data_IF_330521281387
#
_entry.id   IF_330521281387
#
_cell.length_a   1.000
_cell.length_b   1.000
_cell.length_c   1.000
_cell.angle_alpha   90.00
_cell.angle_beta   90.00
_cell.angle_gamma   90.00
#
_symmetry.space_group_name_H-M   'P 1'
#
loop_
_entity.id
_entity.type
_entity.pdbx_description
1 polymer ?
#
# COMPACT_ATOMS: atom_id res chain seq x y z
N UNK A 1 -10.78 16.84 -1.28
CA UNK A 1 -11.63 16.24 -0.51
C UNK A 1 -12.73 15.31 -1.80
N UNK A 2 -13.60 16.48 -2.13
CA UNK A 2 -14.66 15.83 -2.82
C UNK A 2 -14.67 14.49 -3.81
N UNK A 3 -14.13 14.96 -4.57
CA UNK A 3 -13.15 13.80 -5.56
C UNK A 3 -13.10 12.32 -5.26
N UNK A 4 -12.38 12.57 -3.55
CA UNK A 4 -12.19 11.01 -3.29
C UNK A 4 -13.56 10.87 -2.70
N UNK A 5 -14.32 11.29 -1.46
CA UNK A 5 -15.47 10.84 -0.99
C UNK A 5 -16.71 9.74 -2.20
N UNK A 6 -16.59 10.88 -3.49
CA UNK A 6 -17.16 10.10 -4.55
C UNK A 6 -16.63 8.97 -4.97
N UNK A 7 -15.35 8.80 -5.11
CA UNK A 7 -14.95 7.78 -5.39
C UNK A 7 -15.24 6.51 -4.23
N UNK A 8 -15.03 6.75 -2.91
CA UNK A 8 -15.10 6.01 -2.28
C UNK A 8 -16.87 5.61 -2.06
N UNK A 9 -17.60 6.20 -2.74
CA UNK A 9 -19.03 6.31 -2.59
C UNK A 9 -19.22 5.35 -3.79
N UNK A 10 -19.07 5.42 -5.21
CA UNK A 10 -18.79 4.55 -5.74
C UNK A 10 -18.51 3.37 -6.01
N UNK A 11 -17.49 3.07 -5.04
CA UNK A 11 -16.75 2.15 -4.88
C UNK A 11 -17.68 0.82 -4.31
N UNK A 12 -18.21 1.81 -3.01
CA UNK A 12 -19.07 0.89 -2.32
C UNK A 12 -20.58 0.66 -3.25
N UNK A 13 -21.05 1.41 -4.23
CA UNK A 13 -21.85 1.24 -4.67
C UNK A 13 -22.02 0.17 -5.44
N UNK A 14 -20.96 0.19 -6.49
CA UNK A 14 -20.47 -1.04 -7.64
C UNK A 14 -20.49 -2.62 -6.53
N UNK A 15 -19.72 -2.44 -5.55
CA UNK A 15 -19.64 -3.58 -4.49
C UNK A 15 -20.71 -4.14 -4.01
N UNK A 16 -21.04 -3.14 -3.38
CA UNK A 16 -22.54 -3.96 -2.60
C UNK A 16 -23.74 -4.28 -4.13
N UNK A 17 -23.99 -3.79 -5.31
CA UNK A 17 -24.74 -4.02 -6.61
C UNK A 17 -24.44 -5.45 -6.73
N UNK A 18 -22.78 -5.85 -6.81
CA UNK A 18 -22.62 -6.89 -6.97
C UNK A 18 -22.93 -8.06 -6.51
N UNK A 19 -22.74 -8.07 -4.61
CA UNK A 19 -22.76 -9.19 -4.37
C UNK A 19 -21.29 -9.68 -3.58
N UNK A 20 -21.36 -10.44 -2.52
CA UNK A 20 -19.58 -11.20 -2.61
C UNK A 20 -19.98 -12.40 -3.11
N UNK A 21 -18.68 -12.44 -4.40
CA UNK A 21 -18.25 -13.73 -4.50
C UNK A 21 -17.69 -14.36 -3.82
N UNK A 22 -17.37 -15.89 -4.47
CA UNK A 22 -16.91 -16.78 -3.84
C UNK A 22 -15.20 -16.96 -3.61
N UNK A 23 -14.35 -17.37 -2.28
CA UNK A 23 -13.14 -17.17 -2.33
C UNK A 23 -12.59 -16.14 -1.58
N UNK A 24 -11.39 -16.00 -1.80
CA UNK A 24 -10.63 -14.62 -1.12
C UNK A 24 -10.50 -13.52 -1.82
N UNK A 25 -10.46 -13.74 -2.93
CA UNK A 25 -10.26 -12.24 -4.10
C UNK A 25 -8.87 -12.27 -4.50
N UNK A 26 -8.44 -10.87 -5.03
CA UNK A 26 -7.27 -10.23 -5.38
C UNK A 26 -6.35 -10.19 -4.12
N UNK A 27 -5.27 -11.40 -4.08
CA UNK A 27 -4.06 -11.27 -2.75
C UNK A 27 -3.62 -10.22 -2.88
N UNK A 28 -3.15 -9.30 -3.89
CA UNK A 28 -2.51 -7.88 -3.98
C UNK A 28 -3.34 -6.98 -3.04
N UNK A 29 -4.58 -6.68 -3.82
CA UNK A 29 -5.30 -5.96 -3.30
C UNK A 29 -5.83 -5.95 -1.45
N UNK A 30 -5.64 -7.33 -1.02
CA UNK A 30 -5.94 -8.31 0.28
C UNK A 30 -4.70 -7.48 1.09
N UNK A 31 -3.57 -7.41 0.69
CA UNK A 31 -2.24 -7.39 0.95
C UNK A 31 -2.40 -5.18 1.04
N UNK A 32 -2.44 -4.79 -0.21
CA UNK A 32 -2.74 -3.50 0.34
C UNK A 32 -3.88 -3.18 1.50
N UNK A 33 -4.83 -3.57 1.34
CA UNK A 33 -6.19 -3.59 2.38
C UNK A 33 -5.53 -3.77 3.77
N UNK A 34 -4.80 -4.48 4.25
CA UNK A 34 -4.46 -4.90 5.32
C UNK A 34 -3.32 -4.34 5.70
N UNK A 35 -2.60 -3.43 4.57
CA UNK A 35 -1.10 -2.69 5.02
C UNK A 35 -1.97 -1.35 5.19
N UNK A 36 -2.89 -1.05 4.94
CA UNK A 36 -3.88 0.12 5.09
C UNK A 36 -4.58 0.24 6.40
N UNK A 37 -5.02 -1.01 6.78
CA UNK A 37 -5.61 -1.04 7.95
C UNK A 37 -4.44 -0.42 9.40
N UNK A 38 -3.29 -1.35 9.13
CA UNK A 38 -2.29 -1.20 10.17
C UNK A 38 -1.70 -0.02 10.60
N UNK A 39 -1.28 0.72 9.13
CA UNK A 39 -0.75 1.99 8.76
C UNK A 39 -1.73 3.32 9.51
N UNK A 40 -2.87 2.93 8.96
CA UNK A 40 -4.11 4.00 9.23
C UNK A 40 -3.91 4.23 10.98
N UNK A 41 -4.12 2.64 11.57
CA UNK A 41 -4.71 2.60 13.05
C UNK A 41 -3.34 3.84 13.07
N UNK A 42 -1.96 3.18 13.70
CA UNK A 42 -0.83 3.87 13.92
C UNK A 42 -0.75 5.59 13.21
N UNK A 43 -1.17 5.84 12.43
CA UNK A 43 -1.29 6.94 11.99
C UNK A 43 -2.22 7.83 12.84
N UNK A 44 -3.52 7.20 13.20
CA UNK A 44 -4.70 7.96 13.92
C UNK A 44 -4.27 8.03 15.55
N UNK A 45 -3.64 6.91 15.98
CA UNK A 45 -3.12 7.27 17.34
C UNK A 45 -2.03 8.32 17.27
N UNK A 46 -1.11 8.03 16.33
CA UNK A 46 0.16 9.37 16.70
C UNK A 46 -0.48 10.92 15.82
N UNK A 47 -1.67 11.30 15.82
CA UNK A 47 -2.75 12.49 15.23
C UNK A 47 -1.93 12.89 14.30
N UNK A 48 -2.18 11.78 13.22
CA UNK A 48 -1.09 12.18 11.83
C UNK A 48 -1.97 11.77 10.80
N UNK A 49 -3.22 13.02 11.12
CA UNK A 49 -4.94 12.32 10.33
C UNK A 49 -4.56 12.94 8.75
N UNK A 50 -3.78 13.79 8.30
CA UNK A 50 -3.75 13.87 6.81
C UNK A 50 -2.83 13.19 6.30
N UNK A 51 -1.93 12.04 6.90
CA UNK A 51 -1.27 10.95 6.02
C UNK A 51 -2.22 9.78 6.11
N UNK A 52 -2.62 9.60 7.02
CA UNK A 52 -4.23 8.84 7.32
C UNK A 52 -5.26 8.64 6.21
N UNK A 53 -5.59 9.77 5.92
CA UNK A 53 -6.40 10.29 4.64
C UNK A 53 -5.57 10.06 3.21
N UNK A 54 -4.45 10.26 2.56
CA UNK A 54 -3.85 10.05 2.08
C UNK A 54 -3.68 8.54 1.50
N UNK A 55 -3.60 7.53 2.43
CA UNK A 55 -3.45 6.17 2.47
C UNK A 55 -4.86 5.79 2.38
N UNK A 56 -5.82 6.19 2.98
CA UNK A 56 -7.39 6.04 2.85
C UNK A 56 -7.74 6.02 0.89
N UNK A 57 -7.06 7.23 0.71
CA UNK A 57 -6.84 7.77 -0.92
C UNK A 57 -6.42 6.55 -2.35
N UNK A 58 -5.43 5.97 -1.18
CA UNK A 58 -4.56 4.99 -1.88
C UNK A 58 -5.23 3.57 -2.57
N UNK A 59 -5.63 3.38 -1.50
CA UNK A 59 -6.34 2.12 -1.17
C UNK A 59 -7.56 1.92 -1.74
N UNK A 60 -8.61 3.35 -2.20
CA UNK A 60 -9.62 3.47 -2.69
C UNK A 60 -9.32 3.61 -4.44
N UNK A 61 -8.26 3.84 -4.81
CA UNK A 61 -6.96 4.00 -6.29
C UNK A 61 -6.67 2.41 -6.44
N UNK A 62 -6.22 1.77 -5.44
CA UNK A 62 -5.94 0.54 -5.73
C UNK A 62 -7.42 -0.68 -5.67
N UNK A 63 -8.28 -0.44 -5.15
CA UNK A 63 -9.55 -1.04 -5.86
C UNK A 63 -10.12 -0.69 -6.66
N UNK A 64 -9.89 0.29 -7.28
CA UNK A 64 -10.33 0.76 -8.22
C UNK A 64 -9.56 -0.22 -9.26
N UNK A 65 -8.54 -0.10 -9.53
CA UNK A 65 -7.39 -0.79 -10.31
C UNK A 65 -7.86 -2.16 -10.49
N UNK A 66 -8.32 -2.82 -9.56
CA UNK A 66 -8.21 -4.23 -9.15
C UNK A 66 -9.99 -4.71 -10.02
N UNK A 67 -10.80 -3.41 -9.83
CA UNK A 67 -12.08 -4.02 -10.70
C UNK A 67 -11.85 -3.41 -11.92
N UNK A 68 -11.07 -2.79 -12.54
CA UNK A 68 -10.51 -2.32 -13.81
C UNK A 68 -10.06 -3.31 -14.14
N UNK A 69 -8.97 -3.85 -14.08
CA UNK A 69 -8.12 -4.99 -14.37
C UNK A 69 -8.53 -6.02 -14.22
N UNK A 70 -9.66 -6.78 -13.03
CA UNK A 70 -9.29 -7.51 -12.43
C UNK A 70 -10.89 -8.45 -12.43
N UNK A 71 -11.21 -9.79 -12.13
CA UNK A 71 -13.11 -9.59 -11.71
C UNK A 71 -13.89 -9.05 -11.32
N UNK A 72 -13.33 -7.83 -11.45
CA UNK A 72 -14.40 -6.84 -11.19
C UNK A 72 -15.24 -6.73 -9.91
N UNK A 73 -16.22 -5.53 -9.73
CA UNK A 73 -16.44 -5.19 -8.31
C UNK A 73 -17.20 -6.54 -7.39
N UNK A 74 -17.66 -7.73 -7.65
CA UNK A 74 -18.13 -8.66 -7.01
C UNK A 74 -16.64 -9.88 -6.80
N UNK A 75 -15.57 -9.32 -6.73
CA UNK A 75 -14.34 -10.11 -6.40
C UNK A 75 -14.58 -9.63 -4.20
N UNK A 76 -14.22 -10.99 -3.94
CA UNK A 76 -14.27 -10.72 -2.39
C UNK A 76 -13.26 -9.90 -1.52
N UNK A 77 -12.34 -9.44 -2.07
CA UNK A 77 -11.27 -8.42 -2.02
C UNK A 77 -11.23 -7.19 -2.20
N UNK A 78 -11.96 -6.84 -3.07
CA UNK A 78 -13.08 -5.23 -3.29
C UNK A 78 -13.86 -5.30 -2.63
N UNK A 79 -14.67 -5.93 -2.24
CA UNK A 79 -15.67 -5.80 -0.93
C UNK A 79 -15.03 -5.91 0.47
N UNK A 80 -14.08 -6.47 0.97
CA UNK A 80 -13.07 -5.72 1.90
C UNK A 80 -12.79 -5.03 1.84
N UNK A 81 -11.95 -4.46 0.66
CA UNK A 81 -11.45 -2.88 0.64
C UNK A 81 -12.28 -1.91 0.92
N UNK A 82 -13.51 -1.89 0.32
CA UNK A 82 -14.64 -1.11 0.49
C UNK A 82 -15.42 -1.66 1.93
N UNK A 83 -15.49 -2.14 2.53
CA UNK A 83 -16.05 -2.53 4.20
C UNK A 83 -15.11 -1.87 4.73
N UNK A 84 -13.59 -2.08 4.45
CA UNK A 84 -12.82 -1.08 5.51
C UNK A 84 -12.81 -0.12 5.28
N UNK A 85 -12.33 0.69 4.17
CA UNK A 85 -12.43 2.23 3.32
C UNK A 85 -13.89 2.93 4.31
N UNK A 86 -14.96 2.33 4.63
CA UNK A 86 -16.42 3.01 4.96
C UNK A 86 -16.14 3.11 6.08
N UNK A 87 -14.57 1.90 7.15
CA UNK A 87 -14.78 1.99 8.34
C UNK A 87 -13.77 3.03 8.92
N UNK A 88 -12.94 3.00 8.24
CA UNK A 88 -11.71 3.85 8.12
C UNK A 88 -12.19 5.29 8.26
N UNK A 89 -13.18 5.32 7.35
CA UNK A 89 -13.47 6.74 7.26
C UNK A 89 -14.26 7.38 7.73
N UNK A 90 -14.86 6.98 8.44
CA UNK A 90 -15.95 7.42 9.55
C UNK A 90 -15.06 8.22 10.76
N UNK A 91 -13.78 8.05 10.70
CA UNK A 91 -13.42 9.35 11.58
C UNK A 91 -13.28 10.56 11.30
N UNK A 92 -12.90 10.79 9.61
CA UNK A 92 -12.86 11.87 8.69
C UNK A 92 -14.24 12.27 7.75
N UNK A 93 -15.15 11.22 7.63
CA UNK A 93 -16.49 11.66 6.85
C UNK A 93 -17.22 10.86 6.93
N UNK A 94 -18.12 10.95 8.76
CA UNK A 94 -18.84 9.95 9.02
C UNK A 94 -20.06 10.02 7.97
N UNK A 95 -20.81 10.96 7.24
CA UNK A 95 -21.71 10.99 6.71
C UNK A 95 -21.68 10.09 5.33
N UNK A 96 -20.80 10.54 5.08
CA UNK A 96 -20.14 9.78 3.96
C UNK A 96 -19.95 7.96 3.61
N UNK A 97 -19.27 7.87 4.92
CA UNK A 97 -19.19 6.71 5.53
C UNK A 97 -20.25 5.88 5.78
N UNK A 98 -21.14 6.14 6.52
CA UNK A 98 -22.49 5.58 6.95
C UNK A 98 -23.48 4.99 5.50
N UNK A 99 -23.17 5.67 4.55
CA UNK A 99 -24.01 5.98 2.95
C UNK A 99 -23.09 5.16 2.35
N UNK A 100 -21.92 4.84 2.64
CA UNK A 100 -21.04 3.51 1.81
C UNK A 100 -21.11 2.39 2.78
N UNK A 101 -21.70 2.40 4.18
CA UNK A 101 -21.64 1.08 5.07
C UNK A 101 -23.30 0.62 4.68
N UNK A 102 -24.41 1.43 4.09
CA UNK A 102 -25.72 0.74 3.80
C UNK A 102 -25.54 0.50 2.56
N UNK A 103 -25.14 1.00 1.88
CA UNK A 103 -24.78 0.67 0.02
C UNK A 103 -24.35 -0.75 -0.05
N UNK A 104 -23.52 -0.98 0.94
CA UNK A 104 -22.32 -2.41 1.33
C UNK A 104 -23.42 -3.88 2.02
N UNK A 105 -24.91 -3.25 2.04
CA UNK A 105 -25.86 -3.48 2.95
C UNK A 105 -25.72 -4.28 4.40
N UNK A 106 -24.63 -3.53 5.33
CA UNK A 106 -24.79 -3.73 6.76
C UNK A 106 -25.45 -2.52 7.42
N UNK A 107 -26.08 -3.32 8.50
CA UNK A 107 -26.91 -2.40 9.74
C UNK A 107 -26.49 -3.08 10.64
N UNK A 108 -26.66 -1.98 12.11
CA UNK A 108 -27.37 -0.80 11.89
C UNK A 108 -26.47 0.70 11.72
N UNK A 109 -25.35 0.95 11.85
CA UNK A 109 -24.21 1.83 11.63
C UNK A 109 -22.78 1.67 11.85
N UNK A 110 -22.15 2.46 10.51
CA UNK A 110 -21.17 2.21 10.62
C UNK A 110 -20.12 2.45 11.77
N UNK A 111 -20.54 3.27 12.93
CA UNK A 111 -20.14 3.35 14.38
C UNK A 111 -20.28 2.83 15.11
N UNK A 112 -21.00 1.35 14.70
CA UNK A 112 -20.90 0.14 15.24
C UNK A 112 -19.94 -0.89 15.03
N UNK A 113 -19.45 -0.94 13.79
CA UNK A 113 -19.10 -1.81 13.40
C UNK A 113 -17.40 -1.43 14.23
N UNK A 114 -16.53 -3.06 14.47
CA UNK A 114 -15.43 -3.22 15.39
C UNK A 114 -14.50 -2.64 13.90
N UNK A 115 -13.33 -1.77 15.33
CA UNK A 115 -12.48 -1.28 14.04
C UNK A 115 -11.29 -2.37 13.72
N UNK A 116 -11.17 -2.97 11.70
CA UNK A 116 -10.62 -3.66 11.63
C UNK A 116 -9.12 -3.92 12.02
N UNK A 117 -9.06 -5.16 11.99
CA UNK A 117 -7.20 -5.39 12.54
C UNK A 117 -6.63 -6.24 11.06
N UNK A 118 -5.47 -5.57 11.21
CA UNK A 118 -4.82 -6.55 10.11
C UNK A 118 -4.19 -7.58 10.41
N UNK A 119 -4.70 -8.46 9.11
CA UNK A 119 -4.05 -9.81 9.07
C UNK A 119 -2.35 -9.62 8.97
N UNK A 120 -1.57 -10.34 9.96
CA UNK A 120 0.07 -10.48 9.72
C UNK A 120 0.32 -11.48 8.76
N UNK A 121 -0.11 -12.27 8.18
CA UNK A 121 0.43 -12.73 7.12
C UNK A 121 -0.19 -12.06 5.77
N UNK A 122 -0.66 -10.71 5.75
CA UNK A 122 -0.89 -10.03 4.69
C UNK A 122 0.05 -8.55 4.57
N UNK A 123 0.44 -8.95 6.03
CA UNK A 123 1.75 -7.68 5.75
C UNK A 123 3.15 -7.93 5.85
N UNK A 124 3.37 -9.58 5.57
CA UNK A 124 4.44 -10.00 5.32
C UNK A 124 4.95 -9.17 3.32
N UNK A 125 5.74 -8.08 3.50
CA UNK A 125 6.53 -8.03 2.34
C UNK A 125 7.20 -9.01 1.52
N UNK A 126 7.26 -9.46 0.30
CA UNK A 126 7.97 -9.90 -0.62
C UNK A 126 8.69 -9.25 -0.56
N UNK A 127 10.45 -9.10 0.17
CA UNK A 127 11.15 -8.83 -0.34
C UNK A 127 11.97 -9.49 -1.58
N UNK A 128 12.67 -8.63 -1.82
CA UNK A 128 13.65 -9.17 -3.14
C UNK A 128 15.17 -9.12 -2.86
N UNK A 129 15.75 -9.67 -3.60
CA UNK A 129 17.36 -9.43 -3.83
C UNK A 129 18.20 -8.02 -4.63
N UNK A 130 18.51 -7.15 -3.92
CA UNK A 130 18.94 -6.08 -4.76
C UNK A 130 20.49 -6.22 -4.55
N UNK A 131 21.15 -6.99 -5.88
CA UNK A 131 22.65 -6.58 -5.37
C UNK A 131 22.98 -4.93 -5.88
N UNK A 132 24.23 -5.13 -5.01
CA UNK A 132 24.70 -3.46 -5.01
C UNK A 132 25.90 -3.94 -5.10
N UNK A 133 26.76 -3.19 -6.34
CA UNK A 133 27.94 -3.43 -6.73
C UNK A 133 28.80 -1.82 -6.47
N UNK A 134 30.21 -1.75 -6.60
CA UNK A 134 31.05 -1.07 -6.78
C UNK A 134 31.83 -1.36 -7.85
N UNK A 135 31.78 -0.57 -8.96
CA UNK A 135 32.70 -0.56 -10.42
C UNK A 135 32.73 -1.90 -10.77
N UNK A 136 31.28 -2.42 -10.96
CA UNK A 136 30.99 -4.23 -11.31
C UNK A 136 31.25 -4.88 -10.46
N UNK A 137 31.92 -5.03 -9.13
CA UNK A 137 32.16 -5.94 -8.20
C UNK A 137 31.14 -5.48 -7.61
N UNK A 138 30.53 -6.82 -6.49
CA UNK A 138 29.66 -6.96 -5.81
C UNK A 138 30.24 -6.80 -4.47
N UNK A 139 29.65 -5.45 -3.83
CA UNK A 139 29.43 -5.14 -2.80
C UNK A 139 28.90 -5.46 -1.42
N UNK A 140 27.45 -5.33 -2.07
CA UNK A 140 26.36 -6.04 -0.76
C UNK A 140 25.51 -6.16 -1.09
N UNK A 141 24.07 -6.96 -0.39
CA UNK A 141 22.97 -7.31 -0.85
C UNK A 141 22.14 -6.58 0.20
N UNK A 142 20.87 -6.06 -0.75
CA UNK A 142 19.91 -5.79 0.49
C UNK A 142 18.93 -5.88 -0.18
N UNK A 143 17.92 -6.38 0.81
CA UNK A 143 16.84 -6.97 1.20
C UNK A 143 15.36 -5.66 0.72
N UNK A 144 15.00 -5.40 -0.39
CA UNK A 144 14.16 -4.51 -0.75
C UNK A 144 12.66 -4.70 -1.06
N UNK A 145 11.71 -4.11 -1.17
CA UNK A 145 10.29 -4.43 -1.73
C UNK A 145 10.63 -4.30 -3.11
N UNK A 146 9.88 -5.42 -4.29
CA UNK A 146 9.54 -5.23 -5.15
C UNK A 146 9.22 -3.93 -6.04
N UNK A 147 8.66 -3.01 -5.43
CA UNK A 147 8.03 -2.05 -5.91
C UNK A 147 8.73 -0.43 -5.77
N UNK A 148 10.15 -1.04 -5.00
CA UNK A 148 10.86 0.18 -4.64
C UNK A 148 11.37 1.35 -5.36
N UNK A 149 11.19 2.79 -5.61
CA UNK A 149 11.37 3.44 -6.12
C UNK A 149 13.04 3.54 -6.31
N UNK A 150 13.15 4.52 -7.39
CA UNK A 150 14.61 4.08 -7.66
C UNK A 150 15.87 5.17 -6.70
N UNK A 151 14.79 6.52 -6.72
CA UNK A 151 15.89 7.27 -5.36
C UNK A 151 15.77 6.76 -4.16
N UNK A 152 14.75 5.97 -3.29
CA UNK A 152 15.26 5.24 -2.63
C UNK A 152 15.28 4.22 -2.39
N UNK A 153 16.18 3.10 -3.48
CA UNK A 153 17.16 2.57 -3.44
C UNK A 153 18.43 2.67 -3.85
N UNK A 154 18.74 3.89 -4.25
CA UNK A 154 19.92 5.17 -4.60
C UNK A 154 20.45 4.85 -3.23
N UNK A 155 19.69 5.48 -2.43
CA UNK A 155 19.84 6.12 -0.71
C UNK A 155 20.27 5.30 -0.14
N UNK A 156 19.40 4.02 0.03
CA UNK A 156 19.59 2.47 0.40
C UNK A 156 20.85 2.12 0.12
N UNK A 157 21.08 1.92 -1.33
CA UNK A 157 22.62 1.00 -1.46
C UNK A 157 23.56 2.27 -0.98
N UNK A 158 23.83 3.29 -1.01
CA UNK A 158 24.75 4.29 -0.69
C UNK A 158 25.25 4.23 0.73
N UNK A 159 24.05 3.71 1.57
CA UNK A 159 24.43 3.75 3.05
C UNK A 159 24.97 2.46 3.82
N UNK A 160 24.87 1.70 2.55
CA UNK A 160 25.21 -0.02 2.57
C UNK A 160 26.26 0.04 3.05
N UNK A 161 26.52 -0.88 4.25
CA UNK A 161 27.59 -0.91 4.87
C UNK A 161 28.69 -1.22 4.05
N UNK A 162 28.36 -2.46 2.93
CA UNK A 162 29.89 -3.24 2.32
C UNK A 162 30.38 -1.84 0.90
N UNK A 163 29.18 -1.09 0.84
CA UNK A 163 29.51 0.05 -0.38
C UNK A 163 30.58 1.12 0.66
N UNK A 164 30.16 2.18 1.58
CA UNK A 164 30.63 2.50 2.55
C UNK A 164 32.43 1.88 2.76
N UNK A 165 32.48 1.04 2.98
CA UNK A 165 33.85 0.58 3.02
C UNK A 165 34.73 0.51 1.50
N UNK A 166 34.07 -0.03 0.80
CA UNK A 166 34.41 -0.46 -0.67
C UNK A 166 34.91 1.17 -1.20
N UNK A 167 34.40 2.30 -0.79
CA UNK A 167 34.51 3.47 -1.72
C UNK A 167 35.69 4.23 -0.88
N UNK A 168 35.61 3.42 0.75
CA UNK A 168 36.75 4.29 1.55
C UNK A 168 37.19 5.75 1.20
N UNK A 169 35.69 6.47 1.12
CA UNK A 169 36.32 7.63 0.97
C UNK A 169 36.26 8.36 -0.25
N UNK A 170 36.27 7.61 -1.12
CA UNK A 170 36.15 8.01 -2.69
C UNK A 170 34.98 8.86 -3.03
N UNK A 171 34.93 9.79 -3.78
CA UNK A 171 34.10 10.57 -4.54
C UNK A 171 33.16 9.82 -5.25
N UNK A 172 31.59 9.58 -5.66
CA UNK A 172 30.65 8.81 -6.46
C UNK A 172 30.56 9.62 -7.58
N UNK A 173 31.03 9.04 -8.35
CA UNK A 173 31.08 9.83 -10.06
C UNK A 173 29.58 9.66 -10.49
N UNK A 174 28.59 8.52 -10.45
CA UNK A 174 27.45 7.64 -11.01
C UNK A 174 26.84 6.93 -10.45
N UNK A 175 25.96 6.59 -9.99
CA UNK A 175 25.44 5.68 -9.80
C UNK A 175 23.79 5.57 -10.24
N UNK A 176 24.15 3.98 -10.91
CA UNK A 176 23.21 3.32 -12.00
C UNK A 176 22.31 2.19 -11.47
N UNK A 177 20.92 2.92 -11.04
CA UNK A 177 19.73 2.19 -10.70
C UNK A 177 19.12 1.49 -11.70
N UNK A 178 18.87 0.21 -11.25
CA UNK A 178 17.61 -0.76 -11.94
C UNK A 178 16.89 -1.83 -10.83
N UNK A 179 16.01 -0.51 -10.23
CA UNK A 179 15.08 -1.50 -9.48
C UNK A 179 14.38 -2.57 -9.78
N UNK A 180 14.28 -3.37 -8.49
CA UNK A 180 14.52 -3.94 -7.57
C UNK A 180 16.22 -4.38 -7.49
N UNK A 181 16.85 -4.75 -8.63
CA UNK A 181 17.69 -5.84 -8.56
C UNK A 181 19.02 -5.23 -8.42
N UNK A 182 19.31 -4.20 -9.09
CA UNK A 182 20.49 -3.87 -9.06
C UNK A 182 20.65 -2.27 -9.21
N UNK A 183 21.69 -1.88 -8.07
CA UNK A 183 22.19 -0.71 -7.75
C UNK A 183 24.29 -0.90 -8.36
N UNK A 184 24.35 -0.14 -9.30
CA UNK A 184 25.92 -0.50 -9.47
C UNK A 184 26.96 1.17 -8.99
N UNK A 185 27.05 1.66 -8.47
CA UNK A 185 27.99 2.62 -7.94
C UNK A 185 29.26 2.61 -9.06
N UNK A 186 29.57 3.83 -9.34
CA UNK A 186 30.87 4.32 -10.16
C UNK A 186 31.42 5.29 -9.47
N UNK A 187 32.65 4.86 -8.96
CA UNK A 187 33.82 6.15 -7.65
C UNK A 187 34.29 6.70 -9.16
N UNK A 188 34.70 8.13 -8.78
CA UNK A 188 35.11 8.98 -9.49
C UNK A 188 36.93 8.47 -9.62
#
# INVERSE_FOLDING_TARGET
MVRFLGRAWRLAAEAGAAGAGAGTGDTELRKVTHRTIDEVTRLVESSRLNVAVARLMELASAARRAIDAGPGPGDPAVREAAETLAILLSIFAPYTAEECWSLLGHEPSVARAAWPSADPALLVQELVTCVVQVNGKVRDRLQVPPGIGEDDLRELALAAPGVIRALAGARVRAVIVRPPRLVNIVPA
#
